data_IF_895520162999
#
_entry.id   IF_895520162999
#
_cell.length_a   1.000
_cell.length_b   1.000
_cell.length_c   1.000
_cell.angle_alpha   90.00
_cell.angle_beta   90.00
_cell.angle_gamma   90.00
#
_symmetry.space_group_name_H-M   'P 1'
#
loop_
_entity.id
_entity.type
_entity.pdbx_description
1 polymer ?
#
# COMPACT_ATOMS: atom_id res chain seq x y z
N UNK A 1 -5.97 30.44 3.89
CA UNK A 1 -6.02 29.47 5.19
C UNK A 1 -6.43 28.13 4.27
N UNK A 2 -5.44 26.83 5.27
CA UNK A 2 -6.00 25.81 5.07
C UNK A 2 -7.15 25.49 5.61
N UNK A 3 -8.46 24.91 5.11
CA UNK A 3 -9.29 23.75 5.82
C UNK A 3 -9.22 23.28 6.82
N UNK A 4 -9.59 23.06 8.30
CA UNK A 4 -9.21 21.93 9.20
C UNK A 4 -10.50 20.89 8.80
N UNK A 5 -10.63 20.53 7.82
CA UNK A 5 -11.69 19.68 7.53
C UNK A 5 -10.59 18.01 7.21
N UNK A 6 -9.74 17.71 7.78
CA UNK A 6 -9.17 16.47 7.96
C UNK A 6 -10.04 15.58 8.39
N UNK A 7 -11.16 15.48 9.78
CA UNK A 7 -11.85 15.03 10.12
C UNK A 7 -12.92 14.15 8.94
N UNK A 8 -13.21 15.01 8.10
CA UNK A 8 -14.14 14.89 6.78
C UNK A 8 -13.18 13.88 5.88
N UNK A 9 -11.89 14.04 5.80
CA UNK A 9 -11.29 12.98 4.63
C UNK A 9 -11.14 11.78 5.39
N UNK A 10 -11.11 11.51 6.66
CA UNK A 10 -10.58 10.32 7.15
C UNK A 10 -11.67 9.60 7.44
N UNK A 11 -12.66 10.47 7.32
CA UNK A 11 -14.42 9.32 7.52
C UNK A 11 -14.78 9.34 6.38
N UNK A 12 -14.94 10.25 5.23
CA UNK A 12 -14.89 9.82 3.76
C UNK A 12 -14.02 8.60 3.47
N UNK A 13 -13.18 8.69 3.46
CA UNK A 13 -11.99 7.62 3.38
C UNK A 13 -12.37 6.17 4.19
N UNK A 14 -12.75 6.25 5.26
CA UNK A 14 -13.09 5.05 5.94
C UNK A 14 -14.48 4.71 5.11
N UNK A 15 -15.47 5.25 5.23
CA UNK A 15 -16.79 4.93 4.31
C UNK A 15 -16.62 4.55 2.84
N UNK A 16 -15.79 5.21 2.07
CA UNK A 16 -15.54 4.53 0.74
C UNK A 16 -14.61 2.81 0.87
N UNK A 17 -13.84 2.54 2.00
CA UNK A 17 -13.12 1.77 2.34
C UNK A 17 -14.27 0.72 2.50
N UNK A 18 -14.85 1.04 3.45
CA UNK A 18 -15.81 -0.21 4.09
C UNK A 18 -17.05 -0.85 3.04
N UNK A 19 -17.32 0.54 1.93
CA UNK A 19 -18.35 0.56 0.69
C UNK A 19 -17.71 -0.37 -0.25
N UNK A 20 -16.64 -0.24 -0.68
CA UNK A 20 -15.71 -1.46 -1.44
C UNK A 20 -15.53 -2.83 -1.22
N UNK A 21 -15.25 -3.24 0.04
CA UNK A 21 -15.46 -4.00 1.04
C UNK A 21 -16.32 -4.77 1.11
N UNK A 22 -17.96 -4.19 0.68
CA UNK A 22 -18.86 -4.88 1.16
C UNK A 22 -19.55 -5.12 -0.08
N UNK A 23 -19.43 -4.14 -1.38
CA UNK A 23 -20.15 -3.95 -2.77
C UNK A 23 -19.49 -4.57 -3.43
N UNK A 24 -17.98 -4.68 -3.92
CA UNK A 24 -17.06 -4.26 -4.82
C UNK A 24 -16.77 -3.10 -5.09
N UNK A 25 -17.83 -1.75 -5.20
CA UNK A 25 -17.42 -0.96 -5.59
C UNK A 25 -16.93 0.54 -5.19
N UNK A 26 -15.69 0.80 -5.15
CA UNK A 26 -14.72 2.02 -4.57
C UNK A 26 -15.30 3.43 -5.53
N UNK A 27 -16.17 3.95 -4.93
CA UNK A 27 -16.58 5.26 -5.35
C UNK A 27 -16.20 6.57 -4.23
N UNK A 28 -15.81 7.55 -5.09
CA UNK A 28 -15.65 8.74 -4.14
C UNK A 28 -16.20 9.80 -3.56
N UNK A 29 -16.17 9.92 -2.21
CA UNK A 29 -17.63 10.51 -1.41
C UNK A 29 -16.76 11.85 -1.22
N UNK A 30 -17.93 12.59 -0.90
CA UNK A 30 -17.78 14.13 -0.66
C UNK A 30 -17.33 14.53 0.78
N UNK A 31 -16.08 15.10 0.90
CA UNK A 31 -16.04 15.47 2.17
C UNK A 31 -16.28 16.86 2.30
N UNK A 32 -17.12 17.81 1.06
CA UNK A 32 -17.89 18.75 1.30
C UNK A 32 -18.94 18.86 1.79
N UNK A 33 -19.83 17.92 1.51
CA UNK A 33 -20.68 17.75 2.15
C UNK A 33 -20.72 17.50 3.63
N UNK A 34 -19.80 16.92 4.11
CA UNK A 34 -20.03 16.79 5.59
C UNK A 34 -19.43 18.40 6.25
N UNK A 35 -18.24 18.90 5.58
CA UNK A 35 -18.42 20.17 5.82
C UNK A 35 -19.76 21.17 5.91
N UNK A 36 -20.29 21.58 4.69
CA UNK A 36 -21.25 21.96 4.75
C UNK A 36 -22.75 21.97 5.70
N UNK A 37 -23.00 20.43 5.66
CA UNK A 37 -24.04 20.04 6.27
C UNK A 37 -24.07 18.89 7.41
N UNK A 38 -23.12 18.67 7.68
CA UNK A 38 -22.46 18.07 9.03
C UNK A 38 -22.37 19.25 10.22
N UNK A 39 -23.49 19.93 10.70
CA UNK A 39 -23.89 20.65 11.86
C UNK A 39 -23.52 20.26 13.45
N UNK A 40 -23.18 18.75 13.50
CA UNK A 40 -23.06 18.60 14.77
C UNK A 40 -21.24 18.75 14.90
N UNK A 41 -20.84 18.69 13.32
CA UNK A 41 -19.15 19.19 13.41
C UNK A 41 -19.17 20.95 13.20
N UNK A 42 -17.62 21.31 13.14
CA UNK A 42 -17.48 22.74 12.99
C UNK A 42 -16.91 23.19 11.57
N UNK A 43 -17.34 22.03 10.56
CA UNK A 43 -16.49 22.42 9.38
C UNK A 43 -14.80 22.68 9.06
N UNK A 44 -14.49 23.93 8.64
CA UNK A 44 -13.11 23.79 8.15
C UNK A 44 -12.48 24.26 9.88
N UNK A 45 -13.12 24.62 10.86
CA UNK A 45 -12.45 25.06 12.11
C UNK A 45 -12.43 23.64 12.88
N UNK A 46 -12.85 22.29 12.28
CA UNK A 46 -12.54 21.00 13.16
C UNK A 46 -13.80 20.49 13.26
N UNK A 47 -13.10 18.80 13.49
CA UNK A 47 -14.61 17.87 13.69
C UNK A 47 -13.87 16.55 14.38
N UNK A 48 -14.90 15.64 14.65
CA UNK A 48 -14.78 14.19 14.61
C UNK A 48 -15.17 13.50 13.76
N UNK A 49 -14.41 12.25 14.01
CA UNK A 49 -15.17 10.87 12.67
C UNK A 49 -15.86 10.19 12.94
N UNK A 50 -16.58 10.13 14.50
CA UNK A 50 -17.45 9.45 14.63
C UNK A 50 -18.92 10.29 14.57
N UNK A 51 -18.90 11.20 14.48
CA UNK A 51 -19.82 12.03 14.58
C UNK A 51 -20.08 13.04 13.10
N UNK A 52 -19.17 12.36 12.58
CA UNK A 52 -19.47 12.17 11.06
C UNK A 52 -20.31 11.10 10.16
N UNK A 53 -19.83 9.90 10.87
CA UNK A 53 -20.47 8.92 11.04
C UNK A 53 -22.11 8.93 10.99
N UNK A 54 -21.97 9.25 11.92
CA UNK A 54 -23.68 9.80 12.97
C UNK A 54 -24.15 10.37 12.38
N UNK A 55 -23.85 11.50 11.50
CA UNK A 55 -24.11 12.41 10.93
C UNK A 55 -24.81 11.66 9.26
N UNK A 56 -23.92 10.64 8.53
CA UNK A 56 -24.49 10.03 7.55
C UNK A 56 -24.98 8.82 7.61
N UNK A 57 -25.76 8.50 9.01
CA UNK A 57 -26.10 7.38 9.29
C UNK A 57 -27.66 8.34 9.40
N UNK A 58 -27.97 9.61 10.08
CA UNK A 58 -29.02 10.39 10.37
C UNK A 58 -29.17 10.65 9.03
N UNK A 59 -28.27 10.98 8.19
CA UNK A 59 -28.85 12.04 6.79
C UNK A 59 -29.16 10.60 5.52
N UNK A 60 -29.34 9.62 6.09
CA UNK A 60 -29.34 8.27 5.22
C UNK A 60 -28.47 7.96 3.73
N UNK A 61 -27.54 8.69 3.97
CA UNK A 61 -26.47 8.13 3.33
C UNK A 61 -25.44 9.67 2.70
N UNK A 62 -24.80 9.77 1.88
CA UNK A 62 -23.50 10.60 1.31
C UNK A 62 -23.62 10.52 0.07
N UNK A 63 -23.42 11.56 -0.53
CA UNK A 63 -22.78 11.53 -1.82
C UNK A 63 -21.69 11.57 -2.51
N UNK A 64 -21.71 11.57 -4.07
CA UNK A 64 -20.14 11.04 -4.60
C UNK A 64 -19.11 12.36 -4.59
N UNK A 65 -18.29 12.95 -4.18
CA UNK A 65 -17.58 14.36 -4.47
C UNK A 65 -17.16 14.51 -6.11
N UNK A 66 -18.21 13.70 -7.37
CA UNK A 66 -18.49 14.63 -8.71
C UNK A 66 -19.98 15.33 -8.43
N UNK A 67 -20.81 14.75 -7.50
CA UNK A 67 -22.65 15.60 -7.17
C UNK A 67 -22.05 16.58 -6.25
N UNK A 68 -21.07 16.66 -5.08
CA UNK A 68 -20.84 17.71 -3.81
C UNK A 68 -19.38 18.05 -4.09
N UNK A 69 -18.70 18.95 -5.39
CA UNK A 69 -17.09 18.68 -5.19
C UNK A 69 -16.54 19.27 -4.16
N UNK A 70 -15.38 19.23 -3.78
CA UNK A 70 -14.67 20.06 -2.43
C UNK A 70 -14.19 21.31 -2.95
N UNK A 71 -14.48 22.28 -2.14
CA UNK A 71 -13.97 23.67 -2.26
C UNK A 71 -13.33 24.20 -1.71
N UNK A 72 -12.23 23.46 -0.45
CA UNK A 72 -11.27 23.90 0.61
C UNK A 72 -12.20 25.02 1.47
N UNK A 73 -13.68 25.47 1.77
CA UNK A 73 -13.95 26.61 2.62
C UNK A 73 -15.12 25.92 2.69
N UNK A 74 -15.83 26.18 4.42
CA UNK A 74 -16.96 26.52 4.87
C UNK A 74 -18.21 27.30 3.38
N UNK A 75 -19.18 26.23 3.11
CA UNK A 75 -20.27 26.82 2.25
C UNK A 75 -21.62 26.87 3.12
N UNK A 76 -22.34 26.97 2.31
CA UNK A 76 -24.29 26.32 2.87
C UNK A 76 -24.45 24.87 2.43
N UNK A 77 -24.94 24.15 2.85
CA UNK A 77 -25.30 22.89 3.09
C UNK A 77 -26.12 23.31 1.55
N UNK A 78 -26.38 22.14 0.59
CA UNK A 78 -27.05 22.61 -0.79
C UNK A 78 -27.64 21.27 -0.79
N UNK A 79 -28.70 21.24 -0.50
CA UNK A 79 -30.04 20.44 -0.92
C UNK A 79 -30.52 19.50 -1.96
N UNK A 80 -30.23 20.56 -3.44
CA UNK A 80 -29.94 19.94 -4.45
C UNK A 80 -28.60 19.17 -5.15
N UNK A 81 -27.87 19.55 -4.30
CA UNK A 81 -26.38 18.11 -4.27
C UNK A 81 -26.08 17.36 -3.46
N UNK A 82 -27.14 17.32 -2.33
CA UNK A 82 -27.52 15.85 -1.18
C UNK A 82 -28.11 15.44 -1.50
N UNK A 83 -29.01 15.04 -3.16
CA UNK A 83 -29.66 14.13 -3.17
C UNK A 83 -29.71 12.68 -3.69
N UNK A 84 -28.77 12.46 -4.21
CA UNK A 84 -28.06 11.10 -4.62
C UNK A 84 -27.99 10.51 -3.46
N UNK A 85 -26.99 10.71 -2.45
CA UNK A 85 -26.75 9.55 -1.42
C UNK A 85 -26.29 8.47 -1.52
N UNK A 86 -25.25 8.17 -2.40
CA UNK A 86 -24.60 6.89 -3.18
C UNK A 86 -23.91 5.73 -2.45
N UNK A 87 -23.86 6.09 -1.35
CA UNK A 87 -23.18 5.69 -0.33
C UNK A 87 -23.91 5.50 1.65
N UNK A 88 -24.28 4.43 2.30
CA UNK A 88 -24.62 4.42 3.29
C UNK A 88 -24.23 3.65 4.27
N UNK A 89 -23.88 3.99 5.32
CA UNK A 89 -23.41 2.78 6.54
C UNK A 89 -24.62 2.60 8.32
N UNK A 90 -24.71 1.88 8.35
CA UNK A 90 -25.60 1.35 9.54
C UNK A 90 -25.38 1.39 10.72
N UNK A 91 -24.11 2.08 10.65
CA UNK A 91 -23.80 2.17 12.00
C UNK A 91 -22.58 2.68 12.13
N UNK A 92 -21.28 2.91 13.26
CA UNK A 92 -20.32 3.17 13.67
C UNK A 92 -19.77 2.51 15.00
N UNK A 93 -18.73 2.14 14.91
CA UNK A 93 -17.70 1.96 16.16
C UNK A 93 -16.65 2.35 16.53
N UNK A 94 -16.27 2.84 18.09
CA UNK A 94 -14.70 3.08 18.07
C UNK A 94 -14.13 2.34 19.18
N UNK A 95 -12.86 2.16 18.31
CA UNK A 95 -12.41 1.23 18.57
C UNK A 95 -11.40 1.61 20.28
N UNK A 96 -11.18 0.61 20.91
CA UNK A 96 -10.45 0.10 22.29
C UNK A 96 -9.30 0.82 22.25
N UNK A 97 -8.69 1.69 22.80
CA UNK A 97 -7.28 2.41 22.82
C UNK A 97 -6.28 1.81 23.20
N UNK A 98 -5.38 0.96 22.12
CA UNK A 98 -4.46 -0.14 22.20
C UNK A 98 -4.28 -0.13 20.88
N UNK A 99 -2.78 -0.37 20.48
CA UNK A 99 -2.36 -1.18 19.40
C UNK A 99 -3.29 -2.11 18.48
N UNK A 100 -3.53 -3.63 19.69
CA UNK A 100 -3.92 -4.86 19.72
C UNK A 100 -5.33 -5.01 19.36
N UNK A 101 -6.55 -3.66 20.15
CA UNK A 101 -7.52 -3.18 19.12
C UNK A 101 -7.72 -2.79 17.86
N UNK A 102 -6.75 -1.56 17.67
CA UNK A 102 -6.66 -0.89 16.18
C UNK A 102 -6.06 -2.19 15.38
N UNK A 103 -5.13 -2.99 15.67
CA UNK A 103 -4.89 -3.96 14.81
C UNK A 103 -5.94 -5.13 14.36
N UNK A 104 -6.77 -4.83 15.01
CA UNK A 104 -8.31 -6.36 14.82
C UNK A 104 -8.99 -5.10 13.96
N UNK A 105 -9.27 -4.18 14.32
CA UNK A 105 -9.84 -3.11 13.20
C UNK A 105 -9.33 -3.21 11.74
N UNK A 106 -8.35 -2.70 11.64
CA UNK A 106 -7.44 -2.15 10.75
C UNK A 106 -7.16 -3.89 9.55
N UNK A 107 -7.09 -4.74 10.03
CA UNK A 107 -7.09 -6.01 9.84
C UNK A 107 -8.50 -6.17 8.63
N UNK A 108 -9.49 -5.64 9.17
CA UNK A 108 -11.00 -5.95 8.64
C UNK A 108 -11.39 -4.62 7.93
N UNK A 109 -11.25 -3.72 7.65
CA UNK A 109 -11.18 -2.45 6.73
C UNK A 109 -10.36 -0.92 7.45
N UNK A 110 -10.09 -0.44 6.25
CA UNK A 110 -9.35 0.99 6.78
C UNK A 110 -10.58 1.80 8.30
N UNK A 111 -9.63 2.25 8.93
CA UNK A 111 -9.69 2.66 10.39
C UNK A 111 -9.12 4.23 10.28
N UNK A 112 -10.07 5.28 10.71
CA UNK A 112 -10.40 6.64 10.95
C UNK A 112 -9.50 7.41 11.94
N UNK A 113 -7.89 7.37 12.42
CA UNK A 113 -7.45 7.73 13.40
C UNK A 113 -7.23 9.30 13.55
N UNK A 114 -7.28 9.92 14.84
CA UNK A 114 -6.35 11.06 15.05
C UNK A 114 -5.23 10.83 15.63
N UNK A 115 -4.43 11.86 15.70
CA UNK A 115 -3.04 12.00 15.51
C UNK A 115 -2.56 13.26 16.23
N UNK A 116 -1.46 13.53 16.75
CA UNK A 116 -0.24 15.11 16.59
C UNK A 116 0.25 14.84 15.46
N UNK A 117 -0.15 15.91 14.77
CA UNK A 117 0.35 16.23 13.51
C UNK A 117 1.62 17.81 13.21
N UNK A 118 1.49 18.22 14.43
CA UNK A 118 2.20 19.36 14.67
C UNK A 118 3.23 19.57 14.39
N UNK A 119 4.50 18.16 14.88
CA UNK A 119 5.14 18.46 14.98
C UNK A 119 6.20 18.68 13.16
N UNK A 120 7.19 19.68 13.42
CA UNK A 120 8.15 20.12 12.10
C UNK A 120 8.56 18.63 11.43
N UNK A 121 9.12 17.65 12.51
CA UNK A 121 9.63 16.25 11.44
C UNK A 121 8.64 15.88 10.84
N UNK A 122 7.37 15.18 11.14
CA UNK A 122 6.38 15.10 11.20
C UNK A 122 5.79 16.07 9.27
N UNK A 123 5.78 17.24 9.64
CA UNK A 123 5.44 18.29 8.44
C UNK A 123 6.38 18.30 7.59
N UNK A 124 7.04 17.80 7.70
CA UNK A 124 8.57 17.42 6.62
C UNK A 124 9.07 16.41 5.92
N UNK A 125 7.95 15.07 6.43
CA UNK A 125 8.26 13.80 6.04
C UNK A 125 8.04 13.34 4.89
N UNK A 126 9.08 12.88 4.51
CA UNK A 126 9.50 12.32 3.45
C UNK A 126 9.90 10.65 2.62
N UNK A 127 9.49 9.59 3.98
CA UNK A 127 9.71 8.46 3.56
C UNK A 127 10.23 7.86 4.63
N UNK A 128 10.53 6.66 5.01
CA UNK A 128 10.90 5.97 6.42
C UNK A 128 9.46 5.48 7.24
N UNK A 129 10.02 4.72 8.32
CA UNK A 129 8.90 4.22 9.77
C UNK A 129 9.10 5.34 10.37
N UNK A 130 7.96 6.22 10.88
CA UNK A 130 7.84 7.88 11.78
C UNK A 130 7.75 7.39 13.14
N UNK A 131 8.49 7.60 13.47
CA UNK A 131 9.34 7.69 15.30
C UNK A 131 9.58 9.11 15.89
N UNK A 132 9.17 10.00 15.17
CA UNK A 132 9.72 11.28 15.87
C UNK A 132 9.05 12.17 16.52
N UNK A 133 8.59 13.12 16.63
CA UNK A 133 8.81 14.18 17.89
C UNK A 133 7.58 14.83 18.39
N UNK A 134 6.26 14.20 17.50
CA UNK A 134 4.62 14.43 17.52
C UNK A 134 4.43 13.98 19.41
N UNK A 135 3.54 14.64 19.90
CA UNK A 135 2.77 14.46 21.36
C UNK A 135 2.24 12.94 21.31
N UNK A 136 2.27 12.29 22.44
CA UNK A 136 2.05 11.04 22.70
C UNK A 136 0.66 11.29 23.82
N UNK A 137 0.48 12.55 23.91
CA UNK A 137 -0.71 13.13 25.07
C UNK A 137 -2.18 13.01 24.06
N UNK A 138 -2.95 12.17 24.59
CA UNK A 138 -4.47 12.61 23.91
C UNK A 138 -5.30 13.53 23.41
N UNK A 139 -4.74 14.80 24.17
CA UNK A 139 -4.88 16.26 24.48
C UNK A 139 -4.40 17.54 23.31
N UNK A 140 -3.23 16.79 22.58
CA UNK A 140 -2.73 17.20 22.03
C UNK A 140 -2.65 16.81 20.27
N UNK A 141 -4.08 15.96 20.05
CA UNK A 141 -4.32 15.49 18.79
C UNK A 141 -4.72 17.16 18.07
N UNK A 142 -4.33 17.25 17.09
CA UNK A 142 -4.49 18.04 15.95
C UNK A 142 -5.15 17.79 14.56
N UNK A 143 -4.90 16.40 13.99
CA UNK A 143 -5.40 15.96 12.55
C UNK A 143 -5.41 14.45 12.71
N UNK A 144 -6.86 14.65 11.68
CA UNK A 144 -7.36 13.19 11.31
C UNK A 144 -6.53 12.53 10.14
N UNK A 145 -6.29 11.37 10.19
CA UNK A 145 -5.89 10.54 8.94
C UNK A 145 -6.61 8.99 9.00
N UNK A 146 -5.98 8.30 8.18
CA UNK A 146 -6.83 7.04 8.09
C UNK A 146 -5.84 6.18 7.29
N UNK A 147 -5.72 4.97 8.64
CA UNK A 147 -5.04 4.01 8.45
C UNK A 147 -5.67 2.84 7.51
N UNK A 148 -4.67 2.18 6.60
CA UNK A 148 -5.40 1.56 5.57
C UNK A 148 -4.70 0.36 5.65
N UNK A 149 -4.08 0.20 6.01
CA UNK A 149 -3.51 -1.21 6.31
C UNK A 149 -2.14 -1.17 7.59
N UNK A 150 -1.11 -2.31 7.62
CA UNK A 150 0.10 -2.40 8.29
C UNK A 150 1.08 -3.24 7.73
N UNK A 151 2.36 -2.91 8.19
CA UNK A 151 3.42 -3.90 7.65
C UNK A 151 4.90 -3.84 8.77
N UNK A 152 5.72 -4.47 8.32
CA UNK A 152 6.86 -4.86 9.38
C UNK A 152 7.76 -5.51 8.30
N UNK A 153 8.96 -4.24 8.65
CA UNK A 153 10.14 -4.21 7.98
C UNK A 153 11.73 -3.90 9.40
N UNK A 154 12.63 -4.94 9.16
CA UNK A 154 13.54 -5.35 10.20
C UNK A 154 13.01 -5.28 11.60
N UNK A 155 11.94 -5.93 12.03
CA UNK A 155 11.34 -6.20 13.20
C UNK A 155 11.07 -5.11 14.11
N UNK A 156 10.95 -3.55 12.89
CA UNK A 156 10.07 -2.53 13.75
C UNK A 156 8.82 -3.07 12.70
N UNK A 157 7.16 -2.75 13.61
CA UNK A 157 6.21 -2.81 13.01
C UNK A 157 5.63 -1.45 12.64
N UNK A 158 4.94 -1.25 11.59
CA UNK A 158 4.32 -0.07 11.43
C UNK A 158 3.13 0.18 11.20
N UNK A 159 1.70 1.18 10.81
CA UNK A 159 0.67 1.17 10.20
C UNK A 159 1.07 1.82 8.96
N UNK A 160 0.36 1.69 8.12
CA UNK A 160 0.46 2.41 6.35
C UNK A 160 -0.51 3.60 6.51
N UNK A 161 -0.54 5.20 6.40
CA UNK A 161 -1.35 6.12 6.82
C UNK A 161 -1.79 6.51 5.56
N UNK A 162 -3.04 6.79 5.01
CA UNK A 162 -3.23 8.24 4.06
C UNK A 162 -3.33 9.43 4.48
N UNK A 163 -2.54 10.34 4.17
CA UNK A 163 -2.97 11.98 4.77
C UNK A 163 -3.66 12.35 3.71
N UNK A 164 -3.88 13.69 4.15
CA UNK A 164 -4.87 14.83 3.46
C UNK A 164 -4.15 15.87 2.43
N UNK A 165 -2.88 15.95 2.71
CA UNK A 165 -2.37 16.80 1.99
C UNK A 165 -2.08 17.25 0.41
N UNK A 166 -1.90 15.48 0.11
CA UNK A 166 -1.91 15.55 -1.34
C UNK A 166 -0.33 14.32 -1.81
N UNK A 167 -0.35 14.27 -2.86
CA UNK A 167 0.58 13.13 -3.44
C UNK A 167 1.85 13.36 -3.50
N UNK A 168 2.53 15.24 -3.05
CA UNK A 168 4.00 15.74 -3.07
C UNK A 168 4.25 15.28 -1.84
N UNK A 169 3.32 14.96 -0.44
CA UNK A 169 3.90 14.64 0.69
C UNK A 169 4.14 13.42 0.79
N UNK A 170 5.05 13.08 2.12
CA UNK A 170 5.83 12.33 2.39
C UNK A 170 5.77 11.05 1.21
N UNK A 171 5.24 9.69 1.44
CA UNK A 171 5.54 8.75 0.09
C UNK A 171 3.88 8.71 -0.68
N UNK A 172 4.16 9.34 -2.09
CA UNK A 172 2.98 9.68 -2.52
C UNK A 172 1.98 9.97 -2.09
N UNK A 173 1.84 10.79 -0.76
CA UNK A 173 0.36 11.40 0.34
C UNK A 173 -0.03 10.29 1.97
N UNK A 174 1.14 9.12 1.62
CA UNK A 174 0.73 8.18 2.45
C UNK A 174 2.64 8.39 3.69
N UNK A 175 2.43 7.82 5.33
CA UNK A 175 3.55 7.89 5.64
C UNK A 175 3.49 6.30 6.51
N UNK A 176 4.85 5.98 6.34
CA UNK A 176 4.31 4.83 7.26
C UNK A 176 4.28 5.31 8.88
N UNK A 177 3.92 4.62 10.02
CA UNK A 177 4.03 5.07 11.69
C UNK A 177 4.22 4.06 12.31
N UNK A 178 5.10 4.18 13.23
CA UNK A 178 5.61 3.30 14.14
C UNK A 178 4.29 2.15 14.87
N UNK A 179 4.34 1.38 15.45
CA UNK A 179 3.20 0.75 15.90
C UNK A 179 4.01 -0.17 16.80
N UNK A 180 3.24 -1.27 18.05
CA UNK A 180 3.67 -1.96 19.10
C UNK A 180 4.77 -1.47 19.58
N UNK A 181 4.49 -0.59 20.58
CA UNK A 181 5.02 0.40 21.40
C UNK A 181 4.54 0.14 22.74
N UNK A 182 6.14 0.36 23.69
CA UNK A 182 5.03 0.90 25.39
C UNK A 182 4.15 1.85 25.26
N UNK A 183 4.21 2.92 24.58
CA UNK A 183 3.23 4.17 24.37
C UNK A 183 1.72 3.82 24.49
N UNK A 184 1.26 4.38 26.07
CA UNK A 184 -0.36 4.32 26.18
C UNK A 184 -1.29 4.06 25.22
N UNK A 185 -0.82 5.84 24.31
CA UNK A 185 -1.61 5.66 23.03
C UNK A 185 -1.08 5.34 22.07
N UNK A 186 0.03 4.78 21.74
CA UNK A 186 1.17 4.63 20.37
C UNK A 186 2.04 5.86 20.29
N UNK A 187 2.53 6.05 18.76
CA UNK A 187 3.45 7.07 18.41
C UNK A 187 1.92 8.00 17.81
N UNK A 188 2.24 9.38 18.48
CA UNK A 188 1.35 10.26 17.54
C UNK A 188 -0.08 10.49 18.69
N UNK A 189 -0.37 9.43 19.79
CA UNK A 189 -1.66 9.35 20.54
C UNK A 189 -2.45 8.90 19.31
N UNK A 190 -1.70 8.08 18.10
CA UNK A 190 -2.74 7.12 17.30
C UNK A 190 -3.76 5.66 17.85
N UNK A 191 -3.33 5.95 19.00
CA UNK A 191 -4.89 4.80 19.23
C UNK A 191 -5.95 5.53 20.10
N UNK A 192 -5.76 7.20 21.00
CA UNK A 192 -6.41 7.42 21.30
C UNK A 192 -7.53 7.99 21.08
N UNK A 193 -7.77 7.93 19.81
CA UNK A 193 -9.27 8.53 18.49
C UNK A 193 -9.35 7.49 17.35
N UNK A 194 -9.76 6.47 17.99
CA UNK A 194 -9.66 5.40 16.53
C UNK A 194 -10.93 4.89 16.39
N UNK A 195 -11.77 5.24 15.27
CA UNK A 195 -13.59 4.78 15.08
C UNK A 195 -12.99 4.59 13.56
N UNK A 196 -14.41 3.38 13.21
CA UNK A 196 -14.60 3.12 11.90
C UNK A 196 -16.08 2.74 11.39
N UNK A 197 -16.64 3.16 10.12
CA UNK A 197 -18.01 2.75 10.01
C UNK A 197 -18.04 1.50 9.77
N UNK A 198 -19.84 0.77 10.01
CA UNK A 198 -20.02 -0.50 9.75
C UNK A 198 -21.59 -0.66 8.72
N UNK A 199 -21.30 -1.41 7.59
CA UNK A 199 -21.82 -1.32 6.41
C UNK A 199 -21.98 -3.27 6.70
N UNK A 200 -23.32 -3.74 6.31
CA UNK A 200 -24.26 -4.85 6.21
C UNK A 200 -24.06 -4.93 5.23
N UNK A 201 -24.15 -6.66 4.79
CA UNK A 201 -24.26 -6.72 3.23
C UNK A 201 -25.74 -7.19 3.40
N UNK A 202 -26.29 -6.35 2.12
CA UNK A 202 -27.68 -6.31 2.27
C UNK A 202 -28.38 -7.66 1.36
N UNK A 203 -27.60 -8.48 1.20
CA UNK A 203 -27.53 -10.21 0.79
C UNK A 203 -27.24 -11.37 1.86
N UNK A 204 -28.10 -12.10 2.85
CA UNK A 204 -27.53 -13.54 3.10
C UNK A 204 -26.85 -14.64 2.16
N UNK A 205 -25.49 -14.54 1.97
CA UNK A 205 -24.83 -14.85 1.12
C UNK A 205 -25.58 -16.49 0.59
N UNK A 206 -26.17 -16.34 -0.72
CA UNK A 206 -26.86 -18.01 -1.18
C UNK A 206 -26.19 -18.93 -1.24
N UNK A 207 -24.54 -18.52 -1.37
CA UNK A 207 -23.47 -19.74 -1.84
C UNK A 207 -23.18 -20.04 -0.44
N UNK A 208 -22.99 -21.53 -0.06
CA UNK A 208 -22.19 -22.57 0.80
C UNK A 208 -20.75 -22.31 0.21
N UNK A 209 -19.77 -21.91 1.17
CA UNK A 209 -18.57 -21.83 1.06
C UNK A 209 -18.04 -22.82 -0.25
N UNK A 210 -16.60 -22.26 -1.46
CA UNK A 210 -16.21 -23.05 -1.90
C UNK A 210 -15.62 -23.99 -1.47
N UNK A 211 -16.09 -25.45 -2.16
CA UNK A 211 -15.46 -26.93 -1.85
C UNK A 211 -14.60 -27.02 -2.59
N UNK A 212 -13.48 -28.00 -1.42
CA UNK A 212 -11.94 -27.58 -1.57
C UNK A 212 -11.97 -28.91 -2.62
N UNK A 213 -11.07 -28.63 -3.68
CA UNK A 213 -11.18 -29.90 -4.79
C UNK A 213 -10.26 -30.67 -3.85
N UNK A 214 -10.47 -32.17 -4.22
CA UNK A 214 -9.43 -33.20 -3.68
C UNK A 214 -7.92 -33.09 -4.18
N UNK A 215 -7.06 -33.06 -3.47
CA UNK A 215 -5.51 -33.12 -3.67
C UNK A 215 -5.67 -33.92 -5.02
N UNK A 216 -4.59 -33.82 -5.78
CA UNK A 216 -3.59 -34.49 -6.78
C UNK A 216 -2.54 -35.57 -6.45
N UNK A 217 -2.40 -36.61 -7.24
CA UNK A 217 -1.91 -38.21 -6.63
C UNK A 217 -0.61 -37.61 -6.18
N UNK A 218 0.61 -38.32 -5.21
CA UNK A 218 1.14 -37.78 -5.29
C UNK A 218 2.50 -38.32 -6.22
N UNK A 219 3.29 -37.04 -6.77
CA UNK A 219 4.42 -37.23 -7.57
C UNK A 219 5.68 -37.15 -6.68
N UNK A 220 6.11 -38.37 -6.95
CA UNK A 220 7.69 -38.42 -6.65
C UNK A 220 8.74 -37.31 -6.28
N UNK A 221 9.68 -37.09 -5.15
CA UNK A 221 10.29 -35.68 -5.17
C UNK A 221 11.57 -35.58 -6.32
N UNK A 222 12.07 -34.80 -6.90
CA UNK A 222 12.84 -34.65 -7.49
C UNK A 222 14.29 -34.18 -6.53
N UNK A 223 15.21 -34.57 -7.19
CA UNK A 223 16.53 -34.04 -6.18
C UNK A 223 16.73 -32.47 -5.97
N UNK A 224 17.74 -32.29 -4.88
CA UNK A 224 17.78 -30.78 -4.60
C UNK A 224 18.73 -30.14 -6.03
N UNK A 225 18.16 -28.94 -6.67
CA UNK A 225 19.33 -28.33 -7.23
C UNK A 225 20.33 -27.91 -6.66
N UNK A 226 21.62 -27.91 -7.38
CA UNK A 226 22.85 -27.07 -7.29
C UNK A 226 22.75 -25.53 -7.17
N UNK A 227 23.21 -24.75 -6.52
CA UNK A 227 22.95 -23.78 -5.94
C UNK A 227 24.15 -22.78 -7.11
N UNK A 228 23.02 -21.62 -7.97
CA UNK A 228 24.08 -21.19 -9.43
C UNK A 228 23.62 -19.55 -8.84
N UNK A 229 24.69 -18.69 -8.89
CA UNK A 229 24.38 -17.34 -8.28
C UNK A 229 23.61 -16.68 -9.72
N UNK A 230 23.46 -15.00 -8.94
CA UNK A 230 22.02 -14.33 -9.76
C UNK A 230 22.19 -13.66 -10.61
N UNK A 231 21.19 -13.69 -11.46
CA UNK A 231 20.80 -12.91 -12.78
C UNK A 231 20.23 -11.13 -12.26
N UNK A 232 20.10 -10.97 -10.97
CA UNK A 232 19.37 -9.83 -10.48
C UNK A 232 19.70 -8.69 -10.02
N UNK A 233 21.11 -8.33 -10.88
CA UNK A 233 21.75 -7.52 -10.10
C UNK A 233 21.19 -5.79 -11.51
N UNK A 234 21.14 -4.83 -10.91
CA UNK A 234 20.40 -3.30 -11.45
C UNK A 234 21.72 -2.52 -11.37
N UNK A 235 22.79 -2.69 -11.74
CA UNK A 235 24.27 -2.09 -11.82
C UNK A 235 24.47 -1.83 -9.85
N UNK A 236 24.88 -0.56 -10.01
CA UNK A 236 25.29 -0.25 -9.13
C UNK A 236 24.31 0.12 -7.54
N UNK A 237 23.14 0.38 -8.02
CA UNK A 237 22.71 1.16 -6.94
C UNK A 237 20.93 0.19 -6.82
N UNK A 238 20.75 -0.56 -7.81
CA UNK A 238 19.64 -1.17 -7.76
C UNK A 238 19.26 -2.74 -8.11
N UNK A 239 18.59 -3.45 -7.74
CA UNK A 239 18.05 -4.57 -7.83
C UNK A 239 16.84 -5.08 -8.25
N UNK A 240 16.71 -6.41 -8.58
CA UNK A 240 15.73 -7.55 -8.69
C UNK A 240 15.13 -8.50 -8.23
N UNK A 241 14.18 -9.34 -7.72
CA UNK A 241 14.29 -10.01 -7.27
C UNK A 241 15.15 -11.34 -7.95
N UNK A 242 15.24 -12.53 -7.76
CA UNK A 242 16.50 -13.49 -8.11
C UNK A 242 15.49 -14.57 -9.38
N UNK A 243 14.29 -14.00 -9.62
CA UNK A 243 13.40 -14.95 -10.50
C UNK A 243 13.33 -13.88 -11.46
N UNK A 244 13.26 -12.10 -11.43
CA UNK A 244 13.18 -11.28 -12.08
C UNK A 244 14.26 -10.73 -13.11
N UNK A 245 13.87 -10.22 -14.27
CA UNK A 245 15.16 -9.56 -15.62
C UNK A 245 15.21 -8.61 -15.05
N UNK A 246 16.78 -7.74 -15.10
CA UNK A 246 17.12 -6.17 -14.65
C UNK A 246 16.65 -5.26 -16.46
N UNK A 247 16.05 -4.52 -16.51
CA UNK A 247 15.78 -3.68 -17.58
C UNK A 247 15.77 -2.46 -17.80
N UNK A 248 16.32 -1.83 -18.78
CA UNK A 248 16.73 -0.29 -18.26
C UNK A 248 15.34 0.39 -19.05
N UNK A 249 14.86 1.12 -17.88
CA UNK A 249 13.55 2.14 -18.31
C UNK A 249 13.82 3.16 -18.81
N UNK A 250 15.55 4.20 -18.52
CA UNK A 250 15.57 5.46 -18.77
C UNK A 250 16.74 5.28 -19.17
N UNK A 251 17.38 5.85 -20.79
CA UNK A 251 18.56 5.87 -20.76
C UNK A 251 18.99 7.63 -20.83
N UNK A 252 19.82 7.71 -20.87
CA UNK A 252 20.93 9.02 -20.87
C UNK A 252 22.39 8.53 -21.30
N UNK A 253 22.34 9.16 -22.50
CA UNK A 253 24.12 9.40 -22.78
C UNK A 253 24.70 7.52 -22.92
N UNK A 254 23.88 6.71 -23.12
CA UNK A 254 24.61 5.43 -23.12
C UNK A 254 24.72 4.82 -21.61
N UNK A 255 23.98 5.49 -20.43
CA UNK A 255 23.66 4.75 -19.27
C UNK A 255 22.16 5.00 -18.98
N UNK A 256 22.14 3.94 -17.79
CA UNK A 256 20.88 3.42 -17.49
C UNK A 256 20.85 4.41 -16.41
N UNK A 257 19.95 5.02 -15.84
CA UNK A 257 19.81 5.77 -14.83
C UNK A 257 18.38 4.85 -13.74
N UNK A 258 17.32 4.56 -14.57
CA UNK A 258 16.46 4.09 -13.87
C UNK A 258 16.43 2.85 -14.54
N UNK A 259 16.41 1.69 -14.02
CA UNK A 259 16.07 0.11 -13.54
C UNK A 259 14.60 -0.14 -13.34
N UNK A 260 14.11 -1.12 -14.28
CA UNK A 260 13.23 -1.93 -14.10
C UNK A 260 12.97 -3.33 -13.69
N UNK A 261 11.91 -3.91 -13.50
CA UNK A 261 12.32 -5.56 -13.07
C UNK A 261 11.57 -5.81 -13.61
N UNK A 262 11.36 -7.11 -15.08
CA UNK A 262 10.56 -7.81 -15.68
C UNK A 262 10.29 -8.96 -14.98
N UNK A 263 8.84 -9.28 -14.81
CA UNK A 263 8.78 -11.10 -13.79
C UNK A 263 8.85 -12.25 -15.14
N UNK A 264 10.17 -12.18 -15.32
CA UNK A 264 10.86 -13.37 -16.39
C UNK A 264 12.17 -13.53 -15.90
N UNK A 265 12.56 -14.68 -15.50
CA UNK A 265 13.80 -14.97 -14.94
C UNK A 265 14.91 -14.78 -16.15
N UNK A 266 14.52 -14.54 -17.47
CA UNK A 266 15.37 -14.09 -18.79
C UNK A 266 14.38 -13.52 -20.03
N UNK A 267 14.23 -12.29 -18.95
CA UNK A 267 13.30 -11.78 -20.04
C UNK A 267 13.91 -10.90 -21.34
N UNK A 268 13.02 -10.50 -22.12
CA UNK A 268 13.84 -9.59 -23.27
C UNK A 268 12.95 -8.19 -23.10
N UNK A 269 13.81 -7.53 -22.71
CA UNK A 269 14.20 -6.01 -23.00
C UNK A 269 13.26 -5.24 -24.07
N UNK A 270 12.13 -5.07 -24.28
CA UNK A 270 11.64 -3.47 -25.12
C UNK A 270 12.37 -2.82 -24.75
N UNK A 271 13.39 -2.22 -25.99
CA UNK A 271 14.26 -1.13 -26.07
C UNK A 271 13.50 0.32 -25.61
N UNK A 272 13.43 1.35 -24.88
CA UNK A 272 12.77 2.23 -25.94
C UNK A 272 11.37 2.15 -25.06
N UNK A 273 10.91 1.15 -24.17
CA UNK A 273 9.83 1.40 -23.93
C UNK A 273 9.69 0.40 -22.35
N UNK A 274 8.35 0.85 -21.44
CA UNK A 274 8.41 0.18 -20.87
C UNK A 274 7.74 -1.61 -20.17
N UNK A 275 7.89 -1.89 -21.48
CA UNK A 275 7.69 -3.36 -21.56
C UNK A 275 8.33 -4.31 -21.51
N UNK A 276 8.43 -5.42 -21.59
CA UNK A 276 9.40 -6.67 -21.57
C UNK A 276 8.20 -8.13 -22.34
N UNK A 277 9.19 -9.13 -22.58
CA UNK A 277 8.48 -9.93 -23.22
C UNK A 277 9.49 -11.55 -22.76
N UNK A 278 9.04 -12.38 -22.77
CA UNK A 278 9.49 -13.57 -22.54
C UNK A 278 10.50 -13.87 -23.29
N UNK A 279 11.62 -14.73 -23.19
CA UNK A 279 12.81 -15.05 -23.89
C UNK A 279 12.09 -16.08 -25.43
N UNK A 280 11.14 -16.81 -24.74
CA UNK A 280 10.66 -17.90 -26.03
C UNK A 280 9.97 -17.03 -26.93
N UNK A 281 9.15 -15.53 -26.35
CA UNK A 281 8.97 -13.90 -27.73
C UNK A 281 9.47 -13.44 -27.60
N UNK A 282 10.88 -13.21 -28.41
CA UNK A 282 11.72 -12.00 -28.37
C UNK A 282 11.36 -11.12 -29.18
N UNK A 283 10.48 -11.13 -29.67
CA UNK A 283 10.12 -9.85 -31.03
C UNK A 283 8.93 -9.08 -29.93
N UNK A 284 9.14 -7.77 -29.51
CA UNK A 284 8.57 -6.53 -29.11
C UNK A 284 7.82 -6.03 -29.75
N UNK A 285 6.35 -6.44 -30.27
CA UNK A 285 4.95 -5.29 -30.67
C UNK A 285 4.72 -4.85 -29.77
N UNK A 286 5.10 -3.36 -29.64
CA UNK A 286 4.73 -2.51 -28.96
C UNK A 286 3.81 -1.46 -28.78
N UNK A 287 2.78 -1.48 -30.42
CA UNK A 287 2.31 -1.22 -31.05
C UNK A 287 0.50 -1.93 -30.76
N UNK A 288 0.64 -3.24 -30.88
CA UNK A 288 -0.28 -3.93 -30.46
C UNK A 288 -0.45 -4.66 -29.03
N UNK A 289 0.88 -3.99 -28.16
CA UNK A 289 1.17 -4.61 -26.86
C UNK A 289 1.47 -5.92 -26.82
N UNK A 290 2.34 -6.43 -27.76
CA UNK A 290 2.48 -8.13 -27.66
C UNK A 290 3.90 -8.45 -28.03
N UNK A 291 4.49 -9.68 -27.47
CA UNK A 291 5.49 -10.33 -27.80
C UNK A 291 5.55 -11.30 -28.58
N UNK A 292 5.92 -11.31 -29.73
CA UNK A 292 6.14 -12.34 -31.28
C UNK A 292 6.98 -13.61 -31.37
N UNK A 293 7.03 -14.76 -32.00
CA UNK A 293 7.93 -15.60 -32.09
C UNK A 293 9.06 -15.15 -33.52
N UNK A 294 8.11 -14.52 -34.24
CA UNK A 294 8.72 -14.34 -35.47
C UNK A 294 8.44 -12.82 -35.89
N UNK A 295 8.84 -12.21 -36.95
CA UNK A 295 9.34 -11.15 -37.84
C UNK A 295 7.33 -10.84 -38.41
N UNK A 296 6.66 -12.13 -39.03
CA UNK A 296 5.97 -12.85 -39.83
C UNK A 296 4.71 -12.87 -38.64
N UNK A 297 4.34 -12.68 -37.99
CA UNK A 297 3.68 -13.50 -36.31
C UNK A 297 2.71 -12.12 -36.58
N UNK A 298 1.82 -12.53 -36.50
CA UNK A 298 0.20 -11.56 -36.20
C UNK A 298 -0.47 -12.17 -34.92
N UNK A 299 0.08 -12.98 -34.22
CA UNK A 299 -0.71 -13.25 -32.86
C UNK A 299 0.85 -13.85 -31.96
N UNK A 300 0.24 -13.41 -30.88
CA UNK A 300 1.71 -13.24 -29.98
C UNK A 300 0.82 -13.63 -28.42
N UNK A 301 2.13 -13.51 -27.25
CA UNK A 301 1.60 -13.25 -25.70
C UNK A 301 1.78 -11.84 -25.21
N UNK A 302 0.82 -11.42 -24.39
CA UNK A 302 0.70 -10.07 -23.98
C UNK A 302 2.23 -8.96 -23.54
N UNK A 303 2.81 -8.45 -23.72
CA UNK A 303 4.07 -7.89 -23.25
C UNK A 303 3.73 -7.49 -21.87
N UNK A 304 4.41 -7.68 -20.77
CA UNK A 304 4.71 -7.31 -19.41
C UNK A 304 5.08 -5.77 -19.48
N UNK A 305 4.21 -4.79 -18.65
CA UNK A 305 4.90 -3.49 -17.68
C UNK A 305 6.02 -4.20 -17.11
N UNK A 306 7.07 -3.59 -16.37
CA UNK A 306 8.11 -3.38 -16.27
C UNK A 306 7.77 -2.73 -14.97
N UNK A 307 8.08 -3.61 -13.71
CA UNK A 307 8.37 -2.73 -12.39
C UNK A 307 9.51 -1.66 -12.06
N UNK A 308 9.63 -0.51 -11.19
CA UNK A 308 10.86 0.02 -10.94
C UNK A 308 11.76 -0.99 -10.08
N UNK A 309 12.85 -0.97 -10.41
CA UNK A 309 14.04 -2.03 -9.49
C UNK A 309 14.21 -1.04 -8.34
N UNK A 310 14.34 -1.82 -7.15
CA UNK A 310 14.62 -1.33 -6.00
C UNK A 310 16.17 -0.78 -5.51
N UNK A 311 16.26 -0.33 -4.66
CA UNK A 311 17.09 0.83 -4.04
C UNK A 311 17.98 0.40 -3.49
N UNK A 312 19.71 -0.19 -4.03
CA UNK A 312 20.63 -0.05 -2.57
C UNK A 312 21.29 1.04 -2.33
N UNK A 313 20.92 0.98 -0.63
CA UNK A 313 20.92 1.84 0.03
C UNK A 313 22.48 1.98 0.75
N UNK A 314 23.05 3.24 1.45
CA UNK A 314 24.43 2.64 2.21
C UNK A 314 24.12 2.04 3.43
N UNK A 315 23.27 1.91 4.30
CA UNK A 315 22.90 1.03 5.25
C UNK A 315 22.02 -0.53 5.08
N UNK A 316 21.88 -0.87 4.14
CA UNK A 316 22.06 -2.14 3.64
C UNK A 316 23.07 -2.90 4.07
N UNK A 317 23.19 -3.83 5.78
CA UNK A 317 24.28 -4.05 6.07
C UNK A 317 24.31 -5.58 5.18
N UNK A 318 25.02 -5.49 4.03
CA UNK A 318 25.47 -6.33 3.39
C UNK A 318 26.27 -7.51 4.37
N UNK A 319 25.59 -8.48 4.59
CA UNK A 319 26.27 -10.13 5.22
C UNK A 319 27.28 -10.23 4.81
N UNK A 320 28.30 -9.84 5.68
CA UNK A 320 30.18 -10.15 5.31
C UNK A 320 29.55 -11.75 6.05
N UNK A 321 29.24 -12.90 5.27
CA UNK A 321 29.21 -14.38 5.14
C UNK A 321 30.84 -14.15 5.02
N UNK A 322 31.74 -14.31 6.53
CA UNK A 322 32.97 -14.78 6.45
C UNK A 322 33.39 -15.79 5.76
N UNK A 323 33.25 -16.15 4.76
CA UNK A 323 33.79 -17.87 3.89
C UNK A 323 35.11 -18.32 4.24
N UNK A 324 34.77 -19.21 6.15
CA UNK A 324 35.46 -19.72 6.02
C UNK A 324 35.89 -20.99 5.24
N UNK A 325 36.58 -20.23 4.57
CA UNK A 325 36.74 -22.04 3.33
C UNK A 325 37.06 -23.14 4.02
N UNK A 326 36.31 -24.22 4.38
CA UNK A 326 36.94 -25.44 4.79
C UNK A 326 36.71 -26.06 3.07
N UNK A 327 38.10 -26.75 2.91
CA UNK A 327 38.13 -27.20 1.71
C UNK A 327 37.78 -28.44 1.71
N UNK A 328 36.75 -28.47 1.03
CA UNK A 328 36.19 -30.29 1.08
C UNK A 328 36.99 -31.32 0.67
N UNK A 329 37.99 -32.08 1.26
CA UNK A 329 38.32 -33.41 0.92
C UNK A 329 37.58 -34.33 -0.16
N UNK A 330 38.74 -34.39 -1.29
CA UNK A 330 38.20 -35.18 -2.39
C UNK A 330 39.01 -36.56 -2.09
N UNK A 331 37.89 -37.62 -2.41
CA UNK A 331 38.16 -38.89 -1.93
C UNK A 331 38.92 -39.84 -2.91
N UNK A 332 40.37 -39.71 -3.13
CA UNK A 332 41.40 -40.47 -3.11
C UNK A 332 41.80 -40.04 -5.03
N UNK A 333 42.64 -40.57 -5.81
CA UNK A 333 44.02 -41.38 -5.48
C UNK A 333 45.12 -40.59 -6.25
N UNK A 334 46.29 -41.10 -6.55
CA UNK A 334 47.04 -42.51 -6.49
C UNK A 334 48.55 -42.60 -6.13
N UNK A 335 49.18 -42.10 -6.03
CA UNK A 335 50.20 -42.19 -5.68
C UNK A 335 51.16 -42.81 -4.41
N UNK A 336 51.34 -43.95 -3.95
CA UNK A 336 52.41 -44.44 -3.58
C UNK A 336 52.65 -43.71 -1.88
N UNK A 337 52.70 -44.58 -0.73
CA UNK A 337 53.46 -45.83 -0.34
C UNK A 337 54.90 -45.67 -0.02
N UNK A 338 55.00 -46.32 1.47
CA UNK A 338 56.10 -46.19 2.28
C UNK A 338 56.57 -45.03 3.34
N UNK A 339 56.29 -45.74 4.20
CA UNK A 339 57.15 -45.28 5.75
C UNK A 339 56.35 -44.12 6.63
#
# INVERSE_FOLDING_TARGET
MFAGSCWAFSSTGAMEGINALVTGDLISLSEQELVDCDTSNYGCEGGYMDYAFEWVINNGGIDSESDYPYTGVDGTCNTTKEETKVVSIDGYQDVEQSDSALLCAVAQQPVSVGIDGSAIDFQLYTGGIYDGSCSDDPDDIDHAVLIVGYGSEDSEEYWIVKNSWGTSWGIDGYFYLKRDTDLPYGVCAVNAMASYPTKQSSSPSPYPSPSVPPPPPPSTPPPPPPPSPSPSDCGDFSYCSSDETCCCLFEFYDYCLIYGCCEYENAVCCTGTEYCCPSDYPICDVQEGLCLKNTEDYLGVAARKRKVAKHKLPWTKIEETEKTYQPLQWKRNPFAAMR
#
